data_IF_417760134010
#
_entry.id   IF_417760134010
#
_cell.length_a   1.000
_cell.length_b   1.000
_cell.length_c   1.000
_cell.angle_alpha   90.00
_cell.angle_beta   90.00
_cell.angle_gamma   90.00
#
_symmetry.space_group_name_H-M   'P 1'
#
loop_
_entity.id
_entity.type
_entity.pdbx_description
1 polymer ?
#
# COMPACT_ATOMS: atom_id res chain seq x y z
N UNK A 1 13.27 1.87 -30.30
CA UNK A 1 13.41 1.67 -28.60
C UNK A 1 12.98 2.82 -27.97
N UNK A 2 13.05 4.26 -28.48
CA UNK A 2 12.78 5.10 -27.27
C UNK A 2 11.09 5.36 -27.28
N UNK A 3 10.51 4.55 -27.70
CA UNK A 3 8.86 4.54 -27.20
C UNK A 3 8.46 3.54 -25.47
N UNK A 4 9.14 2.56 -25.12
CA UNK A 4 8.94 2.13 -23.97
C UNK A 4 8.83 2.39 -23.13
N UNK A 5 9.19 4.17 -22.86
CA UNK A 5 10.15 4.85 -21.19
C UNK A 5 8.75 6.33 -21.54
N UNK A 6 8.00 5.69 -22.39
CA UNK A 6 6.80 7.14 -22.27
C UNK A 6 5.81 6.70 -20.72
N UNK A 7 5.39 7.25 -20.08
CA UNK A 7 5.23 7.19 -19.05
C UNK A 7 3.79 6.96 -19.33
N UNK A 8 2.93 6.04 -19.58
CA UNK A 8 1.71 5.69 -19.56
C UNK A 8 0.65 5.76 -18.23
N UNK A 9 -0.75 5.94 -18.66
CA UNK A 9 -2.03 5.64 -17.29
C UNK A 9 -1.23 4.43 -16.90
N UNK A 10 -1.28 3.68 -18.28
CA UNK A 10 -1.77 2.45 -17.58
C UNK A 10 -0.12 1.92 -16.97
N UNK A 11 0.82 2.05 -17.60
CA UNK A 11 2.33 1.53 -16.99
C UNK A 11 2.21 1.85 -15.83
N UNK A 12 2.03 2.80 -15.40
CA UNK A 12 2.21 3.48 -14.08
C UNK A 12 1.59 2.86 -12.95
N UNK A 13 0.22 2.58 -13.53
CA UNK A 13 -0.88 2.05 -12.32
C UNK A 13 -0.54 0.61 -12.52
N UNK A 14 -0.21 -0.48 -13.06
CA UNK A 14 0.48 -1.46 -13.26
C UNK A 14 1.88 -1.08 -12.43
N UNK A 15 2.41 -0.43 -12.29
CA UNK A 15 3.97 -0.60 -11.48
C UNK A 15 2.93 -0.41 -9.74
N UNK A 16 2.47 0.13 -9.74
CA UNK A 16 1.76 0.61 -8.12
C UNK A 16 0.52 -0.99 -7.96
N UNK A 17 0.33 -1.82 -8.47
CA UNK A 17 -0.41 -2.35 -8.42
C UNK A 17 0.91 -3.69 -8.08
N UNK A 18 1.53 -4.09 -9.05
CA UNK A 18 2.92 -4.94 -8.61
C UNK A 18 3.61 -4.59 -7.33
N UNK A 19 3.98 -3.33 -6.92
CA UNK A 19 4.62 -2.96 -5.95
C UNK A 19 3.54 -3.07 -4.62
N UNK A 20 2.03 -2.87 -4.46
CA UNK A 20 1.43 -3.30 -3.57
C UNK A 20 1.25 -4.49 -3.57
N UNK A 21 1.43 -5.59 -4.47
CA UNK A 21 1.40 -7.16 -4.13
C UNK A 21 2.45 -7.84 -3.74
N UNK A 22 3.68 -7.04 -3.59
CA UNK A 22 5.31 -7.09 -3.24
C UNK A 22 5.04 -6.63 -1.80
N UNK A 23 5.06 -6.05 -1.58
CA UNK A 23 4.73 -5.21 0.02
C UNK A 23 3.61 -6.24 0.61
N UNK A 24 2.51 -6.31 0.20
CA UNK A 24 1.85 -7.22 1.00
C UNK A 24 1.78 -8.71 0.99
N UNK A 25 2.91 -9.15 0.16
CA UNK A 25 3.59 -10.38 0.35
C UNK A 25 4.50 -10.49 1.50
N UNK A 26 5.13 -9.93 1.54
CA UNK A 26 5.86 -9.55 2.50
C UNK A 26 5.67 -9.11 4.01
N UNK A 27 4.51 -8.31 3.80
CA UNK A 27 3.87 -7.95 5.20
C UNK A 27 3.44 -9.60 5.42
N UNK A 28 2.51 -10.22 4.61
CA UNK A 28 1.45 -10.99 5.07
C UNK A 28 2.58 -12.28 5.79
N UNK A 29 3.76 -12.65 4.89
CA UNK A 29 5.06 -13.44 5.17
C UNK A 29 5.17 -13.31 6.78
N UNK A 30 6.03 -12.02 6.70
CA UNK A 30 6.45 -11.42 8.33
C UNK A 30 5.41 -11.41 9.45
N UNK A 31 4.08 -10.96 9.25
CA UNK A 31 2.75 -11.25 9.79
C UNK A 31 2.43 -12.99 10.12
N UNK A 32 3.14 -14.13 9.83
CA UNK A 32 3.20 -15.53 10.25
C UNK A 32 4.51 -15.91 10.74
N UNK A 33 5.63 -14.73 10.77
CA UNK A 33 6.70 -14.99 11.22
C UNK A 33 6.53 -14.31 12.83
N UNK A 34 6.01 -12.82 13.06
CA UNK A 34 5.77 -12.33 13.98
C UNK A 34 4.75 -13.38 14.75
N UNK A 35 3.42 -14.09 14.03
CA UNK A 35 2.89 -14.55 15.06
C UNK A 35 2.86 -15.85 15.80
N UNK A 36 4.16 -16.36 14.92
CA UNK A 36 4.52 -17.67 15.87
C UNK A 36 6.19 -17.98 16.05
N UNK A 37 6.57 -16.47 16.34
CA UNK A 37 7.78 -16.23 16.84
C UNK A 37 8.69 -16.85 16.14
N UNK A 38 8.83 -16.34 14.99
CA UNK A 38 9.82 -17.25 13.59
C UNK A 38 9.68 -18.52 13.82
N UNK A 39 8.73 -19.31 14.33
CA UNK A 39 8.65 -20.59 13.93
C UNK A 39 7.16 -21.14 13.40
N UNK A 40 7.05 -21.26 12.87
CA UNK A 40 5.52 -21.90 12.31
C UNK A 40 5.61 -22.69 11.95
N UNK A 41 4.78 -23.47 12.38
CA UNK A 41 4.98 -25.26 11.87
C UNK A 41 3.67 -25.29 10.46
N UNK A 42 4.61 -26.17 9.87
CA UNK A 42 4.13 -26.34 8.25
C UNK A 42 2.16 -26.50 7.70
N UNK A 43 1.52 -27.35 8.96
CA UNK A 43 0.61 -27.19 8.94
C UNK A 43 -0.31 -25.76 8.57
N UNK A 44 0.65 -24.58 9.01
CA UNK A 44 -0.03 -23.14 8.83
C UNK A 44 0.77 -22.62 7.25
N UNK A 45 1.41 -23.02 6.68
CA UNK A 45 1.73 -22.98 5.55
C UNK A 45 1.12 -23.46 4.43
N UNK A 46 0.46 -24.58 4.36
CA UNK A 46 -0.74 -25.40 3.55
C UNK A 46 -1.89 -24.34 3.34
N UNK A 47 -2.81 -23.54 4.41
CA UNK A 47 -3.60 -22.54 3.91
C UNK A 47 -2.87 -20.81 3.15
N UNK A 48 -1.63 -20.65 3.55
CA UNK A 48 -1.12 -19.32 3.63
C UNK A 48 -1.46 -18.78 2.03
N UNK A 49 -0.70 -19.43 0.80
CA UNK A 49 -1.14 -19.27 -0.16
C UNK A 49 -2.65 -18.58 -1.09
N UNK A 50 -4.03 -19.41 -0.29
CA UNK A 50 -4.80 -19.74 -0.50
C UNK A 50 -5.37 -18.28 0.48
N UNK A 51 -5.07 -18.32 1.72
CA UNK A 51 -5.31 -17.14 2.24
C UNK A 51 -5.12 -15.63 1.74
N UNK A 52 -3.80 -15.68 1.62
CA UNK A 52 -2.81 -14.83 0.74
C UNK A 52 -3.26 -14.61 -0.58
N UNK A 53 -4.03 -15.69 -1.78
CA UNK A 53 -4.55 -14.63 -2.60
C UNK A 53 -5.91 -14.33 -2.54
N UNK A 54 -6.58 -14.46 -1.55
CA UNK A 54 -7.99 -13.48 -1.17
C UNK A 54 -7.63 -12.15 -0.74
N UNK A 55 -7.09 -12.26 0.37
CA UNK A 55 -6.23 -11.29 1.20
C UNK A 55 -5.95 -10.17 -0.49
N UNK A 56 -5.11 -10.50 -1.38
CA UNK A 56 -4.33 -9.23 -1.79
C UNK A 56 -5.39 -9.21 -2.79
N UNK A 57 -6.92 -10.00 -3.26
CA UNK A 57 -7.20 -9.66 -4.26
C UNK A 57 -8.42 -8.60 -3.55
N UNK A 58 -9.06 -9.02 -2.52
CA UNK A 58 -9.54 -7.44 -1.90
C UNK A 58 -8.72 -6.67 -1.50
N UNK A 59 -7.20 -6.34 -0.92
CA UNK A 59 -6.61 -5.42 -0.96
C UNK A 59 -6.63 -4.24 -2.46
N UNK A 60 -5.83 -5.52 -3.30
CA UNK A 60 -6.19 -4.41 -4.88
C UNK A 60 -7.08 -3.92 -4.92
N UNK A 61 -8.80 -4.77 -5.09
CA UNK A 61 -10.04 -4.33 -5.34
C UNK A 61 -10.30 -2.76 -4.48
N UNK A 62 -10.09 -3.03 -3.76
CA UNK A 62 -10.29 -1.61 -2.74
C UNK A 62 -9.39 -0.74 -3.12
N UNK A 63 -7.85 -1.14 -3.25
CA UNK A 63 -7.29 0.32 -3.34
C UNK A 63 -7.68 1.27 -4.27
N UNK A 64 -8.23 -0.17 -5.60
CA UNK A 64 -8.94 0.86 -6.88
C UNK A 64 -10.10 1.34 -6.76
N UNK A 65 -10.96 0.71 -5.90
CA UNK A 65 -12.20 1.45 -5.57
C UNK A 65 -12.21 2.80 -4.34
N UNK A 66 -10.77 3.34 -3.99
CA UNK A 66 -10.88 4.24 -3.03
C UNK A 66 -9.81 4.93 -3.82
N UNK A 67 -9.93 5.00 -5.29
CA UNK A 67 -8.61 5.39 -5.81
C UNK A 67 -7.51 5.88 -5.59
N UNK A 68 -6.59 4.84 -4.95
CA UNK A 68 -5.10 4.63 -4.10
C UNK A 68 -4.45 4.54 -5.22
N UNK A 69 -4.89 4.16 -6.72
CA UNK A 69 -3.56 3.88 -7.82
C UNK A 69 -3.47 5.09 -8.80
N UNK A 70 -4.89 6.20 -8.62
CA UNK A 70 -4.88 7.24 -9.29
C UNK A 70 -3.51 8.64 -8.51
N UNK A 71 -3.68 8.71 -7.29
CA UNK A 71 -2.47 9.09 -6.19
C UNK A 71 -1.20 9.53 -6.63
N UNK A 72 -0.99 10.62 -6.89
CA UNK A 72 0.74 11.00 -7.39
C UNK A 72 1.67 11.09 -6.18
N UNK A 73 2.19 9.74 -6.10
CA UNK A 73 3.45 9.76 -4.58
C UNK A 73 3.92 11.15 -4.73
N UNK A 74 4.15 11.43 -5.21
CA UNK A 74 5.03 13.10 -5.17
C UNK A 74 4.32 14.24 -3.87
N UNK A 75 2.59 14.18 -4.20
CA UNK A 75 1.57 14.53 -3.64
C UNK A 75 1.16 14.06 -2.71
N UNK A 76 1.50 12.46 -2.15
CA UNK A 76 1.14 11.90 -1.09
C UNK A 76 1.05 12.52 -0.10
N UNK A 77 -0.36 13.17 0.50
CA UNK A 77 -0.80 13.92 1.65
C UNK A 77 -1.56 13.16 2.71
N UNK A 78 -1.84 13.79 3.87
CA UNK A 78 -2.76 13.00 5.07
C UNK A 78 -3.82 12.49 3.83
N UNK A 79 -5.06 13.04 3.50
CA UNK A 79 -6.35 12.68 2.75
C UNK A 79 -6.14 11.75 2.19
N UNK A 80 -4.88 11.77 0.95
CA UNK A 80 -4.38 10.06 0.44
C UNK A 80 -3.92 9.04 1.71
N UNK A 81 -3.38 9.00 2.74
CA UNK A 81 -3.29 7.82 3.84
C UNK A 81 -4.53 7.83 4.45
N UNK A 82 -5.50 8.72 4.58
CA UNK A 82 -6.95 7.99 4.77
C UNK A 82 -7.49 7.29 4.10
N UNK A 83 -7.52 7.73 2.60
CA UNK A 83 -7.86 6.60 1.64
C UNK A 83 -7.70 5.46 1.41
N UNK A 84 -6.18 5.40 1.60
CA UNK A 84 -5.44 3.74 1.92
C UNK A 84 -5.70 3.29 3.04
N UNK A 85 -5.69 4.21 4.53
CA UNK A 85 -6.20 3.29 5.27
C UNK A 85 -7.86 2.79 5.26
N UNK A 86 -9.03 3.50 4.46
CA UNK A 86 -10.27 3.10 4.59
C UNK A 86 -10.04 1.90 3.59
N UNK A 87 -9.14 2.24 2.38
CA UNK A 87 -9.05 0.61 2.15
C UNK A 87 -8.73 -0.07 2.24
N UNK A 88 -8.05 -0.18 2.93
CA UNK A 88 -7.40 -1.71 4.06
C UNK A 88 -8.58 -1.79 5.10
N UNK A 89 -9.03 -1.09 5.95
CA UNK A 89 -10.22 -1.23 6.75
C UNK A 89 -11.42 -1.80 5.84
N UNK A 90 -11.67 -1.59 4.78
CA UNK A 90 -12.59 -2.43 3.43
C UNK A 90 -12.51 -3.75 3.23
N UNK A 91 -10.95 -3.65 2.71
CA UNK A 91 -10.29 -4.94 2.17
C UNK A 91 -9.92 -6.39 3.45
N UNK A 92 -9.81 -6.25 4.97
CA UNK A 92 -9.72 -6.56 6.20
C UNK A 92 -11.16 -6.84 6.65
N UNK A 93 -11.93 -5.89 6.33
CA UNK A 93 -13.06 -6.13 6.91
C UNK A 93 -13.72 -7.33 5.95
N UNK A 94 -14.15 -6.97 4.27
CA UNK A 94 -14.43 -8.13 3.50
C UNK A 94 -13.75 -9.65 3.92
N UNK A 95 -12.16 -9.19 3.86
CA UNK A 95 -12.00 -11.20 4.20
C UNK A 95 -12.45 -11.57 5.34
N UNK A 96 -12.46 -10.83 6.50
CA UNK A 96 -13.29 -11.50 7.82
C UNK A 96 -14.12 -11.79 7.40
N UNK A 97 -14.72 -11.05 6.60
CA UNK A 97 -16.55 -11.27 6.60
C UNK A 97 -16.40 -12.61 5.63
N UNK A 98 -15.88 -12.65 5.07
CA UNK A 98 -15.46 -13.88 3.89
C UNK A 98 -14.83 -14.77 4.70
N UNK A 99 -13.95 -14.97 5.28
CA UNK A 99 -13.31 -15.89 6.36
C UNK A 99 -14.71 -16.59 6.91
N UNK A 100 -15.38 -16.01 8.01
CA UNK A 100 -16.38 -16.41 8.93
C UNK A 100 -17.35 -17.20 7.90
N UNK A 101 -17.80 -16.92 6.67
CA UNK A 101 -18.84 -17.30 6.04
C UNK A 101 -18.73 -18.47 5.12
N UNK A 102 -17.51 -18.34 4.36
CA UNK A 102 -17.30 -18.94 3.29
C UNK A 102 -16.07 -20.00 3.75
N UNK A 103 -14.72 -19.26 3.83
CA UNK A 103 -13.65 -19.64 4.11
C UNK A 103 -13.37 -20.59 5.44
N UNK A 104 -14.10 -21.04 6.11
CA UNK A 104 -14.03 -21.25 7.62
C UNK A 104 -13.87 -23.00 7.84
N UNK A 105 -14.59 -23.71 6.55
CA UNK A 105 -14.33 -25.13 6.42
C UNK A 105 -13.16 -25.47 5.84
N UNK A 106 -12.20 -24.65 4.91
CA UNK A 106 -11.37 -24.86 4.08
C UNK A 106 -10.27 -24.53 4.47
N UNK A 107 -10.05 -22.99 4.97
CA UNK A 107 -8.91 -22.53 5.40
C UNK A 107 -8.58 -22.94 7.09
N UNK A 108 -8.98 -23.79 7.31
CA UNK A 108 -8.55 -24.29 8.92
C UNK A 108 -7.40 -25.46 8.40
N UNK A 109 -6.12 -24.84 9.51
CA UNK A 109 -5.84 -23.45 10.31
C UNK A 109 -5.21 -22.60 9.83
N UNK A 110 -6.17 -21.21 9.85
CA UNK A 110 -5.84 -20.14 9.98
C UNK A 110 -5.70 -19.76 10.95
N UNK A 111 -4.78 -18.97 11.20
CA UNK A 111 -4.17 -18.02 12.33
C UNK A 111 -4.47 -16.32 12.30
N UNK A 112 -5.89 -16.71 13.07
CA UNK A 112 -7.10 -15.34 12.86
C UNK A 112 -6.10 -14.03 13.30
N UNK A 113 -5.28 -14.32 14.29
CA UNK A 113 -4.57 -13.09 14.95
C UNK A 113 -3.41 -12.52 13.71
N UNK A 114 -3.24 -13.08 12.46
CA UNK A 114 -2.11 -12.48 11.57
C UNK A 114 -2.99 -11.47 10.59
N UNK A 115 -3.84 -11.47 10.78
CA UNK A 115 -4.92 -10.58 9.67
C UNK A 115 -5.06 -9.42 10.84
N UNK A 116 -4.89 -9.22 12.09
CA UNK A 116 -4.65 -8.18 12.42
C UNK A 116 -3.08 -7.45 12.35
N UNK A 117 -2.38 -7.98 12.60
CA UNK A 117 -0.33 -7.63 12.72
C UNK A 117 -0.68 -7.59 11.17
N UNK A 118 -0.90 -8.24 10.19
CA UNK A 118 -0.57 -8.56 8.53
C UNK A 118 -1.32 -6.63 8.64
N UNK A 119 -2.58 -6.08 9.11
CA UNK A 119 -2.74 -4.94 8.61
C UNK A 119 -2.50 -3.80 9.24
N UNK A 120 -1.54 -4.10 10.05
CA UNK A 120 -0.90 -2.53 10.83
C UNK A 120 0.54 -2.57 9.82
N UNK A 121 1.42 -3.77 9.96
CA UNK A 121 2.48 -3.79 9.32
C UNK A 121 2.00 -3.57 7.77
N UNK A 122 1.33 -3.93 7.01
CA UNK A 122 0.78 -3.58 5.26
C UNK A 122 0.35 -1.79 5.38
N UNK A 123 -0.39 -1.73 6.69
CA UNK A 123 -0.03 -0.26 6.67
C UNK A 123 1.18 1.01 6.50
N UNK A 124 1.86 0.16 7.18
CA UNK A 124 3.17 0.62 8.15
C UNK A 124 4.13 0.92 6.77
N UNK A 125 4.29 -0.22 5.88
CA UNK A 125 5.29 -0.58 4.79
C UNK A 125 4.77 0.31 3.91
N UNK A 126 3.42 -0.09 3.21
CA UNK A 126 3.05 1.08 2.33
C UNK A 126 2.81 2.28 2.45
N UNK A 127 2.64 2.94 3.63
CA UNK A 127 2.61 4.58 3.81
C UNK A 127 4.29 4.70 3.91
N UNK A 128 5.29 3.85 4.32
CA UNK A 128 6.78 3.98 4.24
C UNK A 128 7.07 4.21 2.74
N UNK A 129 6.49 3.26 1.97
CA UNK A 129 7.26 3.44 0.44
C UNK A 129 6.31 4.04 -0.31
N UNK A 130 5.49 4.73 -0.04
CA UNK A 130 4.86 5.89 -0.56
C UNK A 130 5.21 7.08 -0.60
N UNK A 131 5.75 7.63 1.42
CA UNK A 131 5.96 8.90 1.54
C UNK A 131 7.71 8.66 1.57
N UNK A 132 8.18 7.79 1.06
CA UNK A 132 9.85 7.41 0.70
C UNK A 132 10.14 8.43 -0.59
N UNK A 133 9.16 8.01 -1.73
CA UNK A 133 9.14 8.77 -2.68
C UNK A 133 9.34 10.33 -2.68
N UNK A 134 8.03 10.41 -1.76
CA UNK A 134 8.00 12.24 -1.61
C UNK A 134 9.04 12.81 -0.93
N UNK A 135 9.49 12.25 0.14
CA UNK A 135 11.09 12.64 0.27
C UNK A 135 12.49 12.20 -0.01
N UNK A 136 12.95 11.29 -0.65
CA UNK A 136 13.63 11.63 -1.72
C UNK A 136 13.73 13.09 -2.96
N UNK A 137 12.32 12.66 -3.28
CA UNK A 137 12.45 14.22 -4.55
C UNK A 137 12.17 15.44 -3.75
N UNK A 138 11.87 15.57 -2.45
CA UNK A 138 11.39 16.86 -2.03
C UNK A 138 13.27 17.46 -1.12
N UNK A 139 13.79 16.51 -0.89
CA UNK A 139 15.50 16.51 -0.45
C UNK A 139 16.56 17.29 -1.59
N UNK A 140 15.96 16.95 -3.23
CA UNK A 140 17.06 17.08 -3.83
C UNK A 140 16.69 18.67 -4.29
N UNK A 141 15.79 19.51 -3.42
CA UNK A 141 15.72 20.77 -3.96
C UNK A 141 16.36 21.89 -2.95
N UNK A 142 17.24 21.82 -2.69
CA UNK A 142 18.07 23.33 -1.91
C UNK A 142 17.30 23.94 -3.40
N UNK A 143 16.54 25.19 -2.46
CA UNK A 143 15.59 25.88 -3.69
C UNK A 143 16.60 26.87 -3.76
N UNK A 144 17.14 26.84 -5.60
CA UNK A 144 17.82 27.70 -6.14
C UNK A 144 16.90 28.70 -5.73
N UNK A 145 16.13 29.68 -4.69
CA UNK A 145 15.49 30.59 -5.03
C UNK A 145 16.80 31.79 -5.58
N UNK A 146 16.28 32.02 -6.96
CA UNK A 146 16.87 33.07 -7.81
C UNK A 146 16.38 34.30 -7.23
N UNK A 147 17.49 34.87 -6.57
CA UNK A 147 17.14 36.07 -6.14
C UNK A 147 15.86 37.05 -6.68
N UNK A 148 14.68 37.10 -6.14
CA UNK A 148 13.76 38.01 -7.32
C UNK A 148 13.98 39.03 -6.27
N UNK A 149 14.86 40.59 -6.83
CA UNK A 149 14.42 41.95 -6.67
C UNK A 149 13.06 41.91 -7.01
N UNK A 150 12.66 42.70 -6.46
CA UNK A 150 11.22 43.48 -6.28
C UNK A 150 11.57 44.75 -6.80
N UNK A 151 11.16 45.01 -8.00
CA UNK A 151 11.30 46.89 -8.20
C UNK A 151 10.31 47.53 -7.88
N UNK A 152 9.65 48.20 -7.54
CA UNK A 152 8.67 48.90 -6.81
C UNK A 152 7.47 48.06 -6.35
N UNK A 153 7.18 49.12 -5.10
CA UNK A 153 5.95 49.06 -4.28
C UNK A 153 5.74 50.47 -4.26
N UNK A 154 4.70 50.14 -4.76
CA UNK A 154 4.22 51.79 -4.84
C UNK A 154 2.35 51.68 -4.65
N UNK A 155 1.30 51.88 -3.63
CA UNK A 155 0.74 51.59 -3.31
C UNK A 155 -0.61 52.18 -4.50
N UNK A 156 -0.42 52.58 -5.86
CA UNK A 156 -1.26 52.76 -7.17
C UNK A 156 -0.10 52.29 -7.87
N UNK A 157 -0.81 50.92 -8.58
CA UNK A 157 -0.40 50.29 -9.59
C UNK A 157 -1.27 51.07 -10.66
#
# INVERSE_FOLDING_TARGET
MKRLFRPSVIKRIVFFIVSDILVSAFSFYLAYQLRFNFDVADRYYAVFWHAFAFLILFKVIAIALFKGYLIVWRFFGFEDAKRIFYAHVFAYGLFVLFYMTFASSWLVPFPRSVIGIDFFLSLILLGVIRSAKRFMLNSGSERNVKSALVFGANARA
#
